data_IF_111052388708
#
_entry.id   IF_111052388708
#
_cell.length_a   1.000
_cell.length_b   1.000
_cell.length_c   1.000
_cell.angle_alpha   90.00
_cell.angle_beta   90.00
_cell.angle_gamma   90.00
#
_symmetry.space_group_name_H-M   'P 1'
#
loop_
_entity.id
_entity.type
_entity.pdbx_description
1 polymer ?
#
# COMPACT_ATOMS: atom_id res chain seq x y z
N UNK A 1 -19.81 -3.92 23.09
CA UNK A 1 -18.50 -4.54 24.15
C UNK A 1 -17.66 -5.57 23.15
N UNK A 2 -16.58 -5.12 23.35
CA UNK A 2 -15.83 -6.16 22.41
C UNK A 2 -14.90 -6.82 22.96
N UNK A 3 -14.93 -7.90 23.41
CA UNK A 3 -14.59 -9.09 24.25
C UNK A 3 -12.91 -8.71 24.33
N UNK A 4 -12.77 -8.19 25.45
CA UNK A 4 -10.65 -8.58 25.59
C UNK A 4 -10.35 -9.58 25.08
N UNK A 5 -11.05 -10.70 25.12
CA UNK A 5 -10.67 -12.19 24.23
C UNK A 5 -10.30 -12.26 23.24
N UNK A 6 -9.81 -11.39 22.00
CA UNK A 6 -10.11 -10.99 20.67
C UNK A 6 -8.37 -10.15 20.85
N UNK A 7 -8.13 -9.89 21.44
CA UNK A 7 -6.58 -8.78 21.24
C UNK A 7 -5.52 -9.88 21.31
N UNK A 8 -5.40 -11.01 22.02
CA UNK A 8 -4.25 -12.02 21.66
C UNK A 8 -4.53 -13.18 20.65
N UNK A 9 -5.60 -13.60 20.34
CA UNK A 9 -5.30 -14.03 18.62
C UNK A 9 -5.31 -12.85 17.56
N UNK A 10 -6.04 -12.19 17.44
CA UNK A 10 -5.63 -11.08 16.31
C UNK A 10 -4.42 -11.15 16.79
N UNK A 11 -3.77 -10.16 17.36
CA UNK A 11 -2.09 -10.83 17.88
C UNK A 11 -1.20 -12.21 17.03
N UNK A 12 -1.65 -12.65 17.36
CA UNK A 12 -1.08 -13.75 17.20
C UNK A 12 -1.52 -14.61 15.57
N UNK A 13 -2.56 -14.26 15.05
CA UNK A 13 -2.86 -14.11 13.25
C UNK A 13 -2.21 -13.33 12.21
N UNK A 14 -2.08 -11.92 13.09
CA UNK A 14 -1.27 -10.52 12.35
C UNK A 14 0.25 -11.09 12.33
N UNK A 15 0.63 -11.92 13.70
CA UNK A 15 2.15 -12.00 13.51
C UNK A 15 2.39 -13.35 12.53
N UNK A 16 1.51 -13.98 12.79
CA UNK A 16 1.82 -15.10 11.50
C UNK A 16 1.67 -14.93 10.16
N UNK A 17 0.60 -13.97 9.77
CA UNK A 17 0.32 -13.42 8.69
C UNK A 17 1.54 -12.18 8.29
N UNK A 18 2.37 -11.98 9.29
CA UNK A 18 3.36 -10.73 8.97
C UNK A 18 4.85 -11.70 8.42
N UNK A 19 5.07 -12.54 9.37
CA UNK A 19 5.88 -13.55 8.69
C UNK A 19 5.77 -14.43 7.72
N UNK A 20 4.81 -15.08 7.53
CA UNK A 20 4.22 -15.57 6.14
C UNK A 20 4.48 -14.22 4.95
N UNK A 21 4.35 -12.81 5.14
CA UNK A 21 4.47 -11.49 4.42
C UNK A 21 5.88 -11.27 3.87
N UNK A 22 6.78 -11.69 5.34
CA UNK A 22 8.13 -11.42 5.38
C UNK A 22 9.05 -12.29 4.14
N UNK A 23 8.71 -13.61 4.30
CA UNK A 23 8.88 -14.85 3.29
C UNK A 23 8.89 -14.30 1.88
N UNK A 24 7.53 -14.07 1.88
CA UNK A 24 6.85 -13.84 0.29
C UNK A 24 7.80 -12.62 -0.22
N UNK A 25 7.99 -11.31 0.69
CA UNK A 25 8.67 -10.17 0.06
C UNK A 25 10.35 -10.36 0.04
N UNK A 26 11.12 -11.29 1.00
CA UNK A 26 12.35 -11.11 0.98
C UNK A 26 13.08 -12.40 0.59
N UNK A 27 12.70 -13.57 1.04
CA UNK A 27 13.14 -15.08 0.75
C UNK A 27 12.75 -15.41 -0.83
N UNK A 28 13.90 -16.18 -1.36
CA UNK A 28 14.03 -16.48 -2.52
C UNK A 28 13.28 -18.26 -2.46
N UNK A 29 12.25 -18.45 -3.10
CA UNK A 29 12.45 -18.04 -4.56
C UNK A 29 11.46 -16.75 -4.89
N UNK A 30 10.35 -16.75 -3.14
CA UNK A 30 9.19 -16.36 -3.56
C UNK A 30 9.28 -14.89 -4.07
N UNK A 31 10.24 -13.99 -3.47
CA UNK A 31 10.91 -12.26 -3.72
C UNK A 31 11.01 -12.18 -5.63
N UNK A 32 11.29 -13.20 -5.93
CA UNK A 32 11.22 -12.75 -7.42
C UNK A 32 10.15 -13.28 -8.41
N UNK A 33 8.59 -14.28 -7.86
CA UNK A 33 8.15 -14.04 -7.95
C UNK A 33 6.50 -13.15 -7.91
N UNK A 34 7.29 -12.48 -6.79
CA UNK A 34 6.71 -10.83 -6.88
C UNK A 34 7.07 -10.09 -7.35
N UNK A 35 8.14 -9.63 -7.82
CA UNK A 35 8.63 -8.33 -8.98
C UNK A 35 7.77 -7.75 -9.64
N UNK A 36 7.90 -6.51 -10.53
CA UNK A 36 7.39 -6.38 -11.37
C UNK A 36 6.43 -6.40 -12.16
N UNK A 37 6.77 -7.43 -12.72
CA UNK A 37 5.81 -8.20 -14.02
C UNK A 37 4.98 -9.30 -13.10
N UNK A 38 4.48 -9.52 -12.12
CA UNK A 38 4.04 -10.18 -11.38
C UNK A 38 2.80 -9.80 -10.71
N UNK A 39 2.21 -8.86 -11.90
CA UNK A 39 1.00 -8.48 -11.65
C UNK A 39 -0.60 -9.25 -11.44
N UNK A 40 -0.11 -10.99 -11.31
CA UNK A 40 -1.36 -11.82 -11.24
C UNK A 40 -1.26 -11.50 -9.57
N UNK A 41 -0.55 -10.74 -9.13
CA UNK A 41 -0.75 -10.86 -7.50
C UNK A 41 -2.35 -9.82 -7.58
N UNK A 42 -1.85 -8.69 -7.99
CA UNK A 42 -3.09 -7.88 -7.65
C UNK A 42 -4.63 -8.02 -7.38
N UNK A 43 -4.89 -8.89 -8.78
CA UNK A 43 -6.21 -9.35 -8.62
C UNK A 43 -6.86 -10.31 -7.83
N UNK A 44 -5.99 -11.60 -7.72
CA UNK A 44 -5.77 -11.86 -6.39
C UNK A 44 -5.88 -11.45 -5.09
N UNK A 45 -5.26 -10.92 -4.96
CA UNK A 45 -4.91 -9.75 -3.55
C UNK A 45 -6.42 -9.15 -3.47
N UNK A 46 -6.84 -8.42 -4.44
CA UNK A 46 -8.15 -7.60 -4.42
C UNK A 46 -9.31 -8.62 -3.90
N UNK A 47 -9.43 -9.79 -4.75
CA UNK A 47 -10.59 -10.73 -4.45
C UNK A 47 -10.39 -11.40 -2.77
N UNK A 48 -9.30 -11.98 -1.91
CA UNK A 48 -9.04 -11.44 -1.35
C UNK A 48 -9.53 -11.01 -0.10
N UNK A 49 -8.97 -9.29 -0.55
CA UNK A 49 -9.21 -8.04 0.44
C UNK A 49 -11.27 -8.21 0.85
N UNK A 50 -11.59 -8.34 -0.49
CA UNK A 50 -13.42 -8.09 -0.56
C UNK A 50 -13.69 -9.59 -0.20
N UNK A 51 -13.39 -10.74 0.31
CA UNK A 51 -13.50 -11.74 0.95
C UNK A 51 -12.98 -11.19 2.53
N UNK A 52 -12.35 -11.00 2.86
CA UNK A 52 -12.09 -10.68 3.94
C UNK A 52 -12.47 -9.67 4.64
N UNK A 53 -12.97 -8.52 4.15
CA UNK A 53 -14.35 -7.49 4.48
C UNK A 53 -15.48 -8.25 5.05
N UNK A 54 -15.95 -8.93 3.70
CA UNK A 54 -17.28 -9.40 3.84
C UNK A 54 -17.76 -10.75 4.76
N UNK A 55 -16.21 -11.46 5.37
CA UNK A 55 -16.22 -12.80 6.15
C UNK A 55 -16.21 -12.49 7.53
N UNK A 56 -15.31 -11.79 7.68
CA UNK A 56 -13.90 -11.66 8.77
C UNK A 56 -14.31 -9.77 9.35
N UNK A 57 -13.63 -9.06 9.21
CA UNK A 57 -13.73 -7.58 9.56
C UNK A 57 -14.08 -6.51 7.95
N UNK A 58 -14.85 -5.95 8.03
CA UNK A 58 -14.52 -4.51 7.53
C UNK A 58 -13.60 -3.53 6.85
N UNK A 59 -12.74 -3.51 8.30
CA UNK A 59 -11.20 -3.07 8.53
C UNK A 59 -10.30 -4.26 6.91
N UNK A 60 -10.65 -5.14 6.85
CA UNK A 60 -9.85 -5.93 5.59
C UNK A 60 -10.58 -5.59 4.64
N UNK A 61 -11.72 -5.70 4.42
CA UNK A 61 -12.33 -4.94 2.87
C UNK A 61 -11.81 -3.98 1.91
N UNK A 62 -12.29 -3.38 0.84
CA UNK A 62 -11.74 -2.80 0.28
C UNK A 62 -11.95 -1.34 0.96
N UNK A 63 -11.46 -0.04 0.87
CA UNK A 63 -11.97 1.29 0.79
C UNK A 63 -11.12 2.72 -0.35
N UNK A 64 -12.30 3.24 -0.23
CA UNK A 64 -11.80 4.68 -0.95
C UNK A 64 -10.61 5.14 -0.35
N UNK A 65 -9.57 5.69 -1.48
CA UNK A 65 -8.61 6.50 -1.00
C UNK A 65 -9.17 7.81 -1.17
N UNK A 66 -8.46 9.05 -0.18
CA UNK A 66 -8.60 10.53 0.12
C UNK A 66 -7.66 11.23 -0.52
N UNK A 67 -8.19 12.22 -1.26
CA UNK A 67 -7.04 13.19 -2.10
C UNK A 67 -6.07 13.71 -1.44
N UNK A 68 -6.46 13.71 0.05
CA UNK A 68 -5.05 14.07 0.85
C UNK A 68 -3.96 13.09 1.01
N UNK A 69 -4.19 11.72 0.55
CA UNK A 69 -3.17 10.65 0.26
C UNK A 69 -2.26 11.38 -1.20
N UNK A 70 -2.68 12.09 -1.89
CA UNK A 70 -2.58 11.70 -3.32
C UNK A 70 -0.98 12.81 -3.20
N UNK A 71 0.32 11.93 -3.59
CA UNK A 71 1.92 12.11 -3.81
C UNK A 71 2.24 12.99 -5.14
N UNK A 72 1.44 12.83 -5.77
CA UNK A 72 1.61 12.73 -7.04
C UNK A 72 1.52 11.82 -8.46
N UNK A 73 1.97 12.55 -9.57
CA UNK A 73 2.01 11.76 -11.13
C UNK A 73 3.07 11.66 -11.49
N UNK A 74 3.45 10.41 -11.96
CA UNK A 74 4.87 9.75 -12.41
C UNK A 74 4.18 9.35 -13.59
N UNK A 75 5.16 10.60 -14.59
CA UNK A 75 4.90 10.58 -16.32
C UNK A 75 5.58 9.34 -16.72
N UNK A 76 5.32 8.52 -16.37
CA UNK A 76 5.58 6.77 -17.06
C UNK A 76 4.53 5.92 -17.20
N UNK A 77 5.10 4.77 -17.85
CA UNK A 77 4.11 3.80 -17.83
C UNK A 77 3.83 2.89 -16.74
N UNK A 78 2.93 2.45 -16.23
CA UNK A 78 2.90 1.77 -14.47
C UNK A 78 3.63 0.54 -15.46
N UNK A 79 4.27 -0.36 -15.96
CA UNK A 79 5.69 -0.44 -16.17
C UNK A 79 6.75 -0.11 -15.74
N UNK A 80 7.14 1.04 -16.33
CA UNK A 80 8.08 1.09 -16.11
C UNK A 80 8.25 2.02 -14.81
N UNK A 81 7.10 2.52 -14.13
CA UNK A 81 7.07 2.88 -12.64
C UNK A 81 6.99 1.53 -11.57
N UNK A 82 6.42 0.24 -12.02
CA UNK A 82 6.89 -0.69 -11.30
C UNK A 82 7.94 -0.89 -11.54
N UNK A 83 8.72 -1.03 -12.15
CA UNK A 83 10.41 -1.26 -12.31
C UNK A 83 11.36 -0.10 -11.43
N UNK A 84 10.76 0.71 -11.95
CA UNK A 84 11.68 1.97 -10.74
C UNK A 84 11.44 1.40 -9.61
N UNK A 85 10.09 1.60 -8.81
CA UNK A 85 9.99 1.10 -7.47
C UNK A 85 10.85 0.15 -6.88
N UNK A 86 10.74 -1.03 -8.09
CA UNK A 86 11.53 -2.22 -7.81
C UNK A 86 12.85 -2.03 -7.39
N UNK A 87 13.82 -1.14 -8.35
CA UNK A 87 14.70 -1.05 -8.47
C UNK A 87 15.19 -0.15 -7.43
N UNK A 88 14.20 0.80 -6.73
CA UNK A 88 14.70 1.58 -5.50
C UNK A 88 13.99 0.48 -4.04
N UNK A 89 13.90 -0.73 -4.49
CA UNK A 89 13.88 -1.27 -3.16
C UNK A 89 12.81 -1.78 -2.86
N UNK A 90 11.32 -0.78 -3.29
CA UNK A 90 10.52 -1.53 -2.68
C UNK A 90 10.10 -2.85 -3.25
N UNK A 91 9.24 -3.45 -2.30
CA UNK A 91 8.26 -4.94 -2.86
C UNK A 91 6.69 -4.38 -3.01
N UNK A 92 6.00 -5.45 -3.52
CA UNK A 92 5.04 -5.49 -3.26
C UNK A 92 4.40 -5.71 -1.98
N UNK A 93 3.30 -5.26 -2.00
CA UNK A 93 2.88 -5.50 -0.45
C UNK A 93 1.01 -6.36 -0.62
N UNK A 94 1.83 -7.78 -0.15
CA UNK A 94 0.50 -8.36 -0.14
C UNK A 94 -0.32 -8.45 0.55
N UNK A 95 -0.10 -8.18 1.67
CA UNK A 95 -1.15 -7.46 2.79
C UNK A 95 -1.82 -6.38 3.34
N UNK A 96 -1.75 -5.96 2.27
CA UNK A 96 -2.76 -4.42 2.43
C UNK A 96 -4.04 -4.50 1.94
N UNK A 97 -4.75 -4.06 2.58
CA UNK A 97 -6.12 -3.76 1.88
C UNK A 97 -6.40 -3.28 1.13
N UNK A 98 -7.43 -3.50 0.12
CA UNK A 98 -7.45 -2.74 -0.99
C UNK A 98 -7.88 -1.60 -1.15
N UNK A 99 -7.20 -0.43 -1.95
CA UNK A 99 -7.84 0.87 -1.99
C UNK A 99 -8.27 1.10 -3.73
N UNK A 100 -9.39 2.06 -3.72
CA UNK A 100 -10.27 2.31 -4.50
C UNK A 100 -10.39 3.70 -5.19
N UNK A 101 -10.44 4.49 -6.15
CA UNK A 101 -10.67 5.58 -6.68
C UNK A 101 -11.91 5.35 -7.53
N UNK A 102 -12.94 6.19 -6.91
CA UNK A 102 -14.25 6.21 -8.19
C UNK A 102 -14.61 4.75 -8.01
N UNK A 103 -14.69 4.40 -7.55
CA UNK A 103 -14.86 2.76 -8.02
C UNK A 103 -14.09 1.47 -8.55
N UNK A 104 -12.64 2.14 -8.91
CA UNK A 104 -12.01 1.39 -9.62
C UNK A 104 -10.91 0.25 -8.79
N UNK A 105 -10.58 -0.63 -8.66
CA UNK A 105 -9.32 -0.55 -7.55
C UNK A 105 -7.76 0.01 -8.32
N UNK A 106 -7.10 0.17 -7.21
CA UNK A 106 -5.75 -0.15 -7.32
C UNK A 106 -5.40 -0.83 -8.11
N UNK A 107 -4.06 -0.78 -9.27
CA UNK A 107 -3.49 -2.17 -9.90
C UNK A 107 -1.96 -2.00 -9.45
N UNK A 108 -1.81 -1.36 -8.25
CA UNK A 108 -0.25 -1.88 -7.53
C UNK A 108 -0.24 -1.16 -5.76
N UNK A 109 0.13 -2.08 -5.27
CA UNK A 109 0.63 -1.83 -4.16
C UNK A 109 2.17 -1.83 -3.43
N UNK A 110 2.54 -1.23 -3.43
CA UNK A 110 4.03 -1.29 -3.10
C UNK A 110 4.61 -0.58 -1.69
N UNK A 111 5.33 -1.22 -1.01
CA UNK A 111 5.98 -0.64 -0.15
C UNK A 111 7.59 -0.85 0.05
N UNK A 112 8.06 0.62 0.74
CA UNK A 112 9.24 0.92 1.21
C UNK A 112 9.41 0.47 2.27
N UNK A 113 10.69 0.28 2.98
CA UNK A 113 11.15 0.05 4.17
C UNK A 113 12.52 0.14 4.31
N UNK A 114 13.39 0.89 5.48
CA UNK A 114 15.02 0.50 5.49
C UNK A 114 15.79 -0.89 5.43
N UNK A 115 15.04 -1.17 6.56
CA UNK A 115 15.41 -2.54 6.19
C UNK A 115 14.01 -3.70 6.46
N UNK A 116 14.25 -4.66 6.10
CA UNK A 116 13.00 -5.59 6.23
C UNK A 116 12.25 -5.99 7.29
N UNK A 117 12.79 -5.94 8.30
CA UNK A 117 11.76 -5.90 9.96
C UNK A 117 11.51 -4.37 10.31
N UNK A 118 11.73 -3.42 9.17
CA UNK A 118 11.60 -1.93 9.94
C UNK A 118 10.12 -1.69 10.55
N UNK A 119 9.94 -1.37 11.48
CA UNK A 119 8.65 -0.48 12.46
C UNK A 119 7.63 -0.29 11.24
N UNK A 120 8.75 0.64 10.31
CA UNK A 120 7.63 1.54 9.46
C UNK A 120 7.51 1.35 8.23
N UNK A 121 6.96 1.62 7.57
CA UNK A 121 6.93 1.04 5.92
C UNK A 121 6.02 2.59 4.92
N UNK A 122 6.97 3.14 4.13
CA UNK A 122 6.03 4.00 2.90
C UNK A 122 5.06 3.15 1.87
N UNK A 123 3.55 3.21 2.16
CA UNK A 123 2.93 2.64 1.31
C UNK A 123 2.53 3.25 0.15
N UNK A 124 2.96 2.50 -0.85
CA UNK A 124 2.25 3.83 -1.99
C UNK A 124 1.13 2.64 -2.52
N UNK A 125 0.07 3.48 -3.72
CA UNK A 125 -1.12 2.94 -4.09
C UNK A 125 -1.44 3.55 -5.51
N UNK A 126 -1.41 2.73 -6.35
CA UNK A 126 -0.96 2.87 -7.84
C UNK A 126 -2.28 2.92 -9.01
N UNK A 127 -3.02 4.15 -9.12
CA UNK A 127 -3.58 4.07 -10.48
C UNK A 127 -3.68 4.64 -11.60
N UNK A 128 -3.26 4.25 -12.40
CA UNK A 128 -3.15 4.56 -14.31
C UNK A 128 -3.75 6.05 -14.69
N UNK A 129 -3.37 6.66 -15.56
CA UNK A 129 -3.72 7.51 -16.04
C UNK A 129 -4.14 7.58 -17.46
N UNK A 130 -4.98 7.00 -17.75
CA UNK A 130 -5.32 6.96 -19.21
C UNK A 130 -5.07 8.30 -20.15
N UNK A 131 -3.60 8.71 -20.80
CA UNK A 131 -3.02 9.65 -21.56
C UNK A 131 -4.25 9.94 -22.47
N UNK A 132 -4.60 10.95 -22.92
CA UNK A 132 -5.55 12.40 -23.90
C UNK A 132 -4.60 11.60 -25.50
N UNK A 133 -3.53 11.62 -25.15
CA UNK A 133 -2.47 11.58 -26.57
C UNK A 133 -2.16 10.26 -26.98
N UNK A 134 -2.98 9.02 -26.54
CA UNK A 134 -2.95 7.86 -27.21
C UNK A 134 -1.55 7.14 -27.69
N UNK A 135 -0.25 7.70 -27.43
CA UNK A 135 0.67 6.89 -28.05
C UNK A 135 1.10 6.04 -27.23
N UNK A 136 2.05 4.84 -27.88
CA UNK A 136 2.82 4.11 -27.16
C UNK A 136 4.33 4.81 -26.11
N UNK A 137 3.95 4.18 -25.28
CA UNK A 137 4.72 5.14 -24.68
C UNK A 137 4.35 6.10 -23.44
N UNK A 138 3.13 6.94 -23.55
CA UNK A 138 2.34 8.24 -23.19
C UNK A 138 1.61 7.46 -21.94
N UNK A 139 2.34 6.66 -21.21
CA UNK A 139 1.53 6.59 -19.63
C UNK A 139 1.90 7.41 -18.65
N UNK A 140 1.00 7.59 -17.40
CA UNK A 140 1.41 8.48 -16.52
C UNK A 140 0.29 7.73 -15.34
N UNK A 141 1.21 7.38 -14.01
CA UNK A 141 0.38 6.56 -12.95
C UNK A 141 0.26 7.59 -11.87
N UNK A 142 -0.74 8.10 -11.06
CA UNK A 142 -0.77 8.66 -10.09
C UNK A 142 -1.01 7.79 -8.90
N UNK A 143 0.20 8.21 -7.98
CA UNK A 143 0.58 7.67 -6.70
C UNK A 143 0.13 8.58 -5.44
N UNK A 144 -0.74 7.48 -4.87
CA UNK A 144 -0.65 8.03 -3.57
C UNK A 144 -0.13 7.27 -2.33
N UNK A 145 -0.11 7.94 -1.17
CA UNK A 145 0.96 7.32 -0.19
C UNK A 145 0.62 7.65 1.44
N UNK A 146 0.70 6.73 1.88
CA UNK A 146 0.72 7.12 3.64
C UNK A 146 2.12 6.29 4.14
N UNK A 147 2.50 6.31 5.19
CA UNK A 147 3.41 5.90 6.42
C UNK A 147 2.51 5.62 6.97
N UNK A 148 2.69 3.90 7.36
CA UNK A 148 2.27 3.32 8.39
C UNK A 148 3.03 2.18 8.91
N UNK A 149 2.60 1.45 10.59
CA UNK A 149 3.54 0.14 11.07
C UNK A 149 3.57 -0.95 9.54
N UNK A 150 4.75 -1.26 10.03
CA UNK A 150 5.36 -2.59 8.72
C UNK A 150 4.27 -3.63 8.56
N UNK A 151 3.41 -4.02 7.96
CA UNK A 151 2.76 -4.94 7.58
C UNK A 151 3.18 -6.67 8.11
N UNK A 152 4.72 -6.61 7.55
CA UNK A 152 5.44 -7.58 7.72
C UNK A 152 6.09 -8.03 8.75
N UNK A 153 6.61 -6.65 10.06
CA UNK A 153 7.56 -7.08 11.23
C UNK A 153 6.27 -7.53 12.26
N UNK A 154 6.03 -8.62 12.52
CA UNK A 154 5.31 -9.28 13.28
C UNK A 154 5.07 -8.65 14.75
N UNK A 155 5.97 -7.54 15.61
CA UNK A 155 5.83 -6.85 16.28
C UNK A 155 4.92 -6.08 16.36
N UNK A 156 4.90 -5.51 15.28
CA UNK A 156 3.89 -4.63 14.90
C UNK A 156 2.72 -3.97 13.99
N UNK A 157 2.60 -5.76 13.25
CA UNK A 157 1.78 -5.92 12.52
C UNK A 157 0.31 -5.57 12.66
N UNK A 158 0.05 -5.94 14.28
CA UNK A 158 -1.50 -5.99 14.23
C UNK A 158 -2.15 -4.48 14.46
N UNK A 159 -0.86 -3.53 14.45
CA UNK A 159 -1.37 -1.77 14.44
C UNK A 159 -1.23 -1.31 13.40
N UNK A 160 -0.93 -2.14 11.65
CA UNK A 160 -1.36 -1.84 10.13
C UNK A 160 -2.34 -2.75 9.98
N UNK A 161 -3.27 -3.72 10.93
CA UNK A 161 -4.24 -4.55 10.28
C UNK A 161 -5.54 -3.24 11.08
N UNK A 162 -4.92 -2.53 12.02
CA UNK A 162 -6.07 -1.93 12.65
C UNK A 162 -6.34 -0.27 12.38
N UNK A 163 -5.07 -0.02 11.25
CA UNK A 163 -4.85 0.94 11.05
C UNK A 163 -4.00 1.97 11.62
N UNK A 164 -3.71 1.54 12.92
CA UNK A 164 -3.49 2.64 13.98
C UNK A 164 -1.90 2.92 14.02
N UNK A 165 -1.26 4.40 13.83
CA UNK A 165 -0.31 4.83 13.67
C UNK A 165 -0.38 5.13 12.50
N UNK A 166 -0.77 5.13 10.98
CA UNK A 166 -0.80 5.62 9.46
C UNK A 166 -0.98 6.87 9.37
N UNK A 167 -0.45 7.17 8.91
CA UNK A 167 0.56 8.84 8.47
C UNK A 167 0.21 9.60 6.99
N UNK A 168 -0.83 10.08 6.81
CA UNK A 168 -0.47 10.82 5.25
C UNK A 168 0.40 11.48 4.85
N UNK A 169 0.78 12.77 5.33
CA UNK A 169 1.53 13.87 5.53
C UNK A 169 2.74 12.87 5.83
N UNK A 170 3.20 12.05 6.17
CA UNK A 170 4.69 11.62 6.43
C UNK A 170 4.69 11.18 5.41
N UNK A 171 3.80 9.70 4.22
CA UNK A 171 3.65 9.06 3.90
C UNK A 171 4.19 9.85 2.25
N UNK A 172 3.21 10.86 2.11
CA UNK A 172 3.27 11.46 1.03
C UNK A 172 4.68 12.61 0.89
N UNK A 173 5.09 12.79 1.82
CA UNK A 173 6.76 13.58 1.91
C UNK A 173 7.27 12.72 1.35
N UNK A 174 7.47 11.39 2.03
CA UNK A 174 8.58 10.82 1.91
C UNK A 174 8.55 9.70 0.74
N UNK A 175 7.07 9.99 -0.17
CA UNK A 175 7.00 9.81 -1.31
C UNK A 175 7.77 10.67 -2.65
N UNK A 176 7.40 12.12 -2.51
CA UNK A 176 7.94 12.99 -3.42
C UNK A 176 9.16 13.13 -3.04
N UNK A 177 10.05 12.73 -1.92
CA UNK A 177 11.52 12.87 -1.55
C UNK A 177 12.02 11.65 -2.62
N UNK A 178 11.29 10.68 -2.59
CA UNK A 178 11.71 9.51 -3.33
C UNK A 178 11.72 9.25 -4.97
N UNK A 179 10.59 9.54 -5.26
CA UNK A 179 10.12 9.58 -6.56
C UNK A 179 10.21 10.67 -7.20
N UNK A 180 10.55 10.55 -8.96
CA UNK A 180 10.19 12.22 -9.72
C UNK A 180 8.78 11.87 -9.97
N UNK A 181 8.16 12.75 -8.79
CA UNK A 181 6.33 12.97 -8.92
C UNK A 181 6.21 14.25 -9.44
N UNK A 182 5.44 14.40 -10.16
CA UNK A 182 4.48 15.97 -10.81
C UNK A 182 3.25 16.45 -9.57
N UNK A 183 3.35 17.61 -9.44
CA UNK A 183 2.05 17.63 -8.10
C UNK A 183 1.08 18.03 -9.71
N UNK A 184 0.44 17.52 -10.59
CA UNK A 184 -0.69 18.07 -11.09
C UNK A 184 -2.16 18.31 -11.09
N UNK A 185 -2.24 18.12 -9.79
CA UNK A 185 -3.71 18.46 -9.55
C UNK A 185 -3.84 19.06 -8.18
N UNK A 186 -4.51 20.35 -7.66
CA UNK A 186 -4.52 20.89 -6.29
C UNK A 186 -5.21 19.69 -5.19
N UNK A 187 -4.80 19.43 -4.38
CA UNK A 187 -5.22 18.48 -3.24
C UNK A 187 -5.04 19.00 -2.32
N UNK A 188 -6.10 19.00 -0.82
CA UNK A 188 -6.35 18.87 0.54
C UNK A 188 -4.42 18.58 0.80
N UNK A 189 -4.13 19.64 2.18
CA UNK A 189 -3.61 19.19 2.86
C UNK A 189 -3.69 18.26 3.67
N UNK A 190 -2.71 17.26 3.25
CA UNK A 190 -2.49 15.91 4.56
C UNK A 190 -2.75 16.13 5.85
N UNK A 191 -3.82 15.51 6.49
CA UNK A 191 -4.05 15.58 8.09
C UNK A 191 -2.54 15.88 8.99
N UNK A 192 -2.46 16.93 9.87
CA UNK A 192 -1.81 16.73 10.71
C UNK A 192 -1.64 15.55 11.62
N UNK A 193 -0.61 15.13 11.48
CA UNK A 193 -0.31 13.19 12.61
C UNK A 193 -1.01 12.54 12.06
N UNK A 194 -1.42 11.13 12.63
CA UNK A 194 -1.44 9.82 12.08
C UNK A 194 -2.93 9.42 12.21
N UNK A 195 -3.50 8.99 11.12
CA UNK A 195 -4.98 9.11 10.66
C UNK A 195 -5.68 8.32 11.89
N UNK A 196 -5.64 7.62 12.35
CA UNK A 196 -5.99 7.03 13.81
C UNK A 196 -6.75 8.33 15.02
N UNK A 197 -6.20 9.18 14.88
CA UNK A 197 -6.97 10.25 15.84
C UNK A 197 -8.01 11.09 14.82
N UNK A 198 -8.66 9.93 14.16
CA UNK A 198 -10.62 10.91 14.59
C UNK A 198 -10.94 9.78 15.46
N UNK A 199 -11.44 10.63 16.73
CA UNK A 199 -12.53 10.25 17.68
C UNK A 199 -13.46 9.58 17.14
#
# INVERSE_FOLDING_TARGET
>A
MTSATSRPLTRAVTALGATLGLLLQYAPPFRWAMGPRSRWWEPLRARISRLAGAVFDDRAGPRPVTEAEYAGTVRRSLDETEALLWARGFRRNPLSRLKTRDGDPEVGSWVFRAVPLAERQLHLILFPVESADGGPGAGAVDVYAHAEPSSVNPLVAAAHFDATGQNVAEGVEQARDRLPLEVVRETPDPPDGPWSSRE
#
